data_IF_043324121338
#
_entry.id   IF_043324121338
#
_cell.length_a   1.000
_cell.length_b   1.000
_cell.length_c   1.000
_cell.angle_alpha   90.00
_cell.angle_beta   90.00
_cell.angle_gamma   90.00
#
_symmetry.space_group_name_H-M   'P 1'
#
loop_
_entity.id
_entity.type
_entity.pdbx_description
1 polymer ?
#
# COMPACT_ATOMS: atom_id res chain seq x y z
N UNK A 1 36.32 1.85 -43.56
CA UNK A 1 36.56 2.43 -42.04
C UNK A 1 36.28 3.72 -41.55
N UNK A 2 35.36 3.97 -41.18
CA UNK A 2 35.08 5.42 -40.66
C UNK A 2 35.59 5.65 -39.60
N UNK A 3 35.94 6.80 -39.17
CA UNK A 3 36.40 7.25 -37.86
C UNK A 3 35.71 8.30 -37.86
N UNK A 4 34.26 8.66 -37.27
CA UNK A 4 33.75 9.62 -36.91
C UNK A 4 34.60 10.50 -35.89
N UNK A 5 34.98 11.60 -36.67
CA UNK A 5 35.90 12.75 -36.06
C UNK A 5 34.99 13.06 -34.49
N UNK A 6 36.19 13.16 -33.45
CA UNK A 6 35.27 13.98 -32.29
C UNK A 6 34.76 14.78 -32.35
N UNK A 7 35.07 15.95 -33.12
CA UNK A 7 33.94 17.11 -33.18
C UNK A 7 32.44 16.76 -33.88
N UNK A 8 32.50 15.55 -34.33
CA UNK A 8 31.39 14.61 -35.18
C UNK A 8 30.78 13.54 -33.61
N UNK A 9 31.04 13.52 -32.68
CA UNK A 9 30.88 12.90 -31.78
C UNK A 9 30.48 13.79 -31.02
N UNK A 10 30.82 14.58 -30.32
CA UNK A 10 30.57 16.27 -29.67
C UNK A 10 29.30 16.28 -30.06
N UNK A 11 29.26 16.79 -31.63
CA UNK A 11 27.90 17.40 -32.02
C UNK A 11 26.50 16.45 -31.78
N UNK A 12 27.09 14.83 -31.64
CA UNK A 12 25.86 14.13 -31.74
C UNK A 12 25.36 14.19 -30.15
N UNK A 13 26.81 14.22 -29.49
CA UNK A 13 26.38 14.72 -27.67
C UNK A 13 25.24 15.48 -27.38
N UNK A 14 25.93 16.69 -28.13
CA UNK A 14 25.46 17.78 -28.21
C UNK A 14 23.70 18.03 -28.34
N UNK A 15 24.05 17.35 -29.83
CA UNK A 15 22.25 17.01 -30.41
C UNK A 15 21.56 16.14 -29.65
N UNK A 16 22.10 14.99 -28.82
CA UNK A 16 20.91 14.06 -27.63
C UNK A 16 20.79 14.93 -26.79
N UNK A 17 21.64 15.39 -26.13
CA UNK A 17 21.60 16.34 -24.62
C UNK A 17 20.68 17.36 -25.15
N UNK A 18 20.26 18.05 -26.23
CA UNK A 18 19.50 18.78 -26.85
C UNK A 18 17.97 18.31 -27.09
N UNK A 19 18.04 17.18 -27.72
CA UNK A 19 17.10 16.25 -27.50
C UNK A 19 16.08 15.33 -26.16
N UNK A 20 17.30 15.35 -24.92
CA UNK A 20 17.09 14.64 -24.08
C UNK A 20 16.44 15.63 -23.27
N UNK A 21 16.48 17.20 -23.28
CA UNK A 21 16.44 18.08 -22.72
C UNK A 21 14.40 18.65 -23.03
N UNK A 22 14.15 17.88 -24.36
CA UNK A 22 13.00 18.00 -24.87
C UNK A 22 12.07 16.89 -24.43
N UNK A 23 12.68 15.71 -24.24
CA UNK A 23 11.85 14.60 -23.61
C UNK A 23 11.37 14.72 -22.17
N UNK A 24 12.67 15.47 -21.16
CA UNK A 24 12.06 15.61 -20.06
C UNK A 24 11.05 16.91 -19.68
N UNK A 25 10.41 17.24 -21.19
CA UNK A 25 8.94 18.02 -20.63
C UNK A 25 8.17 16.76 -20.57
N UNK A 26 8.38 15.84 -19.79
CA UNK A 26 7.10 15.66 -18.84
C UNK A 26 6.19 16.88 -18.65
N UNK A 27 5.29 16.64 -19.03
CA UNK A 27 4.24 18.21 -18.72
C UNK A 27 3.69 17.75 -17.56
N UNK A 28 4.23 19.18 -16.92
CA UNK A 28 4.55 19.10 -15.43
C UNK A 28 3.19 18.26 -14.73
N UNK A 29 3.38 17.21 -13.56
CA UNK A 29 2.26 16.43 -13.47
C UNK A 29 0.64 17.22 -13.30
N UNK A 30 0.27 16.93 -13.51
CA UNK A 30 -1.48 17.31 -13.24
C UNK A 30 -1.79 17.30 -11.63
N UNK A 31 -1.51 18.30 -11.39
CA UNK A 31 -1.83 18.78 -9.62
C UNK A 31 -2.09 20.12 -9.38
N UNK A 32 -3.63 20.37 -9.63
CA UNK A 32 -3.87 21.31 -9.72
C UNK A 32 -5.45 21.26 -10.93
N UNK A 33 -6.01 20.14 -11.39
CA UNK A 33 -6.65 19.95 -12.82
C UNK A 33 -7.27 18.83 -12.92
N UNK A 34 -7.88 18.18 -11.71
CA UNK A 34 -8.25 17.10 -11.83
C UNK A 34 -10.03 17.70 -11.76
N UNK A 35 -10.54 18.47 -12.61
CA UNK A 35 -11.94 19.17 -12.80
C UNK A 35 -12.16 19.29 -13.87
N UNK A 36 -12.64 18.81 -14.66
CA UNK A 36 -13.15 19.13 -15.84
C UNK A 36 -12.60 19.62 -17.28
N UNK A 37 -12.86 19.44 -18.59
CA UNK A 37 -12.82 19.99 -19.55
C UNK A 37 -12.85 21.31 -19.65
N UNK A 38 -11.65 22.35 -19.86
CA UNK A 38 -11.65 23.65 -20.12
C UNK A 38 -10.75 24.20 -19.36
N UNK A 39 -9.87 24.17 -18.05
CA UNK A 39 -9.28 25.17 -17.55
C UNK A 39 -7.87 25.30 -17.50
N UNK A 40 -7.53 26.57 -18.33
CA UNK A 40 -6.38 27.04 -18.31
C UNK A 40 -5.86 27.64 -16.93
N UNK A 41 -4.86 27.83 -16.46
CA UNK A 41 -4.65 28.02 -14.87
C UNK A 41 -4.72 29.67 -15.51
N UNK A 42 -5.07 30.41 -14.57
CA UNK A 42 -5.13 31.83 -14.74
C UNK A 42 -4.32 32.40 -13.74
N UNK A 43 -2.66 32.29 -14.08
CA UNK A 43 -1.68 32.59 -14.14
C UNK A 43 -1.89 34.25 -14.18
N UNK A 44 -2.81 34.82 -14.57
CA UNK A 44 -2.40 36.74 -14.53
C UNK A 44 -3.11 36.72 -12.68
N UNK A 45 -4.17 36.36 -12.69
CA UNK A 45 -4.97 36.13 -11.61
C UNK A 45 -4.04 35.54 -10.18
N UNK A 46 -3.14 34.53 -10.32
CA UNK A 46 -2.28 34.13 -9.14
C UNK A 46 -0.93 35.13 -9.64
N UNK A 47 -0.90 35.61 -10.66
CA UNK A 47 0.54 37.01 -10.45
C UNK A 47 -0.31 38.05 -9.65
N UNK A 48 -1.64 38.26 -9.88
CA UNK A 48 -1.71 39.86 -9.31
C UNK A 48 -1.90 39.05 -7.75
N UNK A 49 -2.20 37.85 -6.81
CA UNK A 49 -3.06 37.49 -5.73
C UNK A 49 -1.76 37.44 -5.00
N UNK A 50 -0.57 37.15 -5.74
CA UNK A 50 0.92 37.11 -4.83
C UNK A 50 1.59 38.17 -5.00
N UNK A 51 1.37 38.83 -5.81
CA UNK A 51 2.21 40.23 -6.34
C UNK A 51 1.76 41.31 -4.97
N UNK A 52 0.25 41.49 -5.41
CA UNK A 52 -0.28 42.35 -4.46
C UNK A 52 -1.40 42.22 -3.96
N UNK A 53 -1.63 41.30 -2.80
CA UNK A 53 -2.38 40.33 -2.27
C UNK A 53 -3.72 41.36 -1.74
N UNK A 54 -3.21 42.45 -0.61
CA UNK A 54 -3.76 43.68 -0.39
C UNK A 54 -4.77 44.55 -1.59
N UNK A 55 -4.45 44.34 -2.66
CA UNK A 55 -5.23 44.74 -3.96
C UNK A 55 -6.42 44.11 -4.26
N UNK A 56 -6.24 42.51 -3.60
CA UNK A 56 -7.32 41.32 -4.19
C UNK A 56 -8.99 41.80 -3.44
N UNK A 57 -9.75 41.23 -3.45
CA UNK A 57 -11.12 41.61 -2.69
C UNK A 57 -11.14 39.92 -2.56
N UNK A 58 -12.14 40.24 -1.17
CA UNK A 58 -11.72 39.38 -0.20
C UNK A 58 -12.41 37.77 -0.65
N UNK A 59 -13.20 37.97 -1.69
CA UNK A 59 -13.85 36.69 -2.26
C UNK A 59 -12.82 36.05 -3.12
N UNK A 60 -11.89 36.76 -3.73
CA UNK A 60 -10.90 36.40 -4.56
C UNK A 60 -9.85 35.48 -3.95
N UNK A 61 -9.51 36.10 -2.34
CA UNK A 61 -8.53 35.78 -1.33
C UNK A 61 -9.09 34.51 -0.81
N UNK A 62 -10.43 34.20 -0.75
CA UNK A 62 -11.34 33.10 -0.12
C UNK A 62 -10.92 31.93 -1.24
N UNK A 63 -11.26 32.59 -2.47
CA UNK A 63 -11.04 31.53 -3.54
C UNK A 63 -9.78 30.56 -3.34
N UNK A 64 -8.76 31.30 -3.36
CA UNK A 64 -7.13 30.96 -3.54
C UNK A 64 -7.02 30.44 -2.20
N UNK A 65 -7.54 30.84 -0.69
CA UNK A 65 -7.71 29.68 -0.07
C UNK A 65 -8.31 28.36 -0.18
N UNK A 66 -9.35 28.58 -0.71
CA UNK A 66 -9.81 27.13 -0.34
C UNK A 66 -9.09 26.13 -1.60
N UNK A 67 -8.81 26.79 -2.74
CA UNK A 67 -8.02 26.53 -3.84
C UNK A 67 -6.84 25.56 -3.31
N UNK A 68 -5.81 25.94 -2.44
CA UNK A 68 -5.03 25.81 -1.69
C UNK A 68 -5.31 24.43 -0.17
N UNK A 69 -6.34 24.47 -0.08
CA UNK A 69 -6.95 24.03 0.77
C UNK A 69 -6.67 24.54 2.69
N UNK A 70 -6.72 25.78 2.16
CA UNK A 70 -6.44 26.27 3.68
C UNK A 70 -7.49 27.05 4.16
N UNK A 71 -8.01 27.32 5.22
CA UNK A 71 -8.98 27.88 6.31
C UNK A 71 -9.36 29.10 5.88
N UNK A 72 -10.57 29.35 5.33
CA UNK A 72 -10.96 30.36 4.55
C UNK A 72 -11.85 31.66 5.52
N UNK A 73 -11.54 31.45 6.56
CA UNK A 73 -11.83 32.37 8.15
C UNK A 73 -11.32 33.52 8.36
N UNK A 74 -11.37 34.14 8.76
CA UNK A 74 -10.99 35.72 8.96
C UNK A 74 -10.83 36.86 8.29
N UNK A 75 -10.23 37.86 8.57
CA UNK A 75 -10.18 39.41 8.10
C UNK A 75 -9.53 39.22 6.90
N UNK A 76 -9.41 40.22 6.14
CA UNK A 76 -8.54 40.11 4.83
C UNK A 76 -7.08 40.37 4.78
N UNK A 77 -6.35 40.82 6.18
CA UNK A 77 -5.20 40.62 6.21
C UNK A 77 -5.11 39.37 6.58
N UNK A 78 -5.38 38.52 7.48
CA UNK A 78 -5.05 37.07 7.83
C UNK A 78 -5.30 36.22 6.43
N UNK A 79 -6.31 36.27 6.08
CA UNK A 79 -6.36 35.56 4.22
C UNK A 79 -4.86 35.99 3.82
N UNK A 80 -4.51 37.15 3.45
CA UNK A 80 -3.11 37.34 3.01
C UNK A 80 -2.38 36.76 3.81
N UNK A 81 -2.07 36.87 4.62
CA UNK A 81 -0.94 36.52 5.60
C UNK A 81 -0.69 34.45 5.56
N UNK A 82 -1.97 34.09 5.98
CA UNK A 82 -2.31 32.68 4.91
C UNK A 82 -1.62 31.76 4.06
N UNK A 83 -1.96 33.04 2.99
CA UNK A 83 -1.67 33.01 1.37
C UNK A 83 -0.25 32.95 1.32
N UNK A 84 -0.07 33.95 1.67
CA UNK A 84 1.67 34.23 1.57
C UNK A 84 2.57 33.47 2.61
N UNK A 85 2.02 33.08 3.50
CA UNK A 85 2.81 31.81 4.36
C UNK A 85 2.90 30.06 3.44
N UNK A 86 1.52 29.76 2.96
CA UNK A 86 1.32 29.09 2.75
C UNK A 86 2.41 28.71 1.67
N UNK A 87 2.91 29.95 0.50
CA UNK A 87 4.27 29.79 -0.39
C UNK A 87 5.16 30.01 0.19
N UNK A 88 5.51 30.67 1.23
CA UNK A 88 6.83 30.58 2.27
C UNK A 88 7.25 31.92 1.55
N UNK A 89 6.51 32.91 0.69
CA UNK A 89 6.88 34.30 0.45
C UNK A 89 7.02 34.91 2.18
N UNK A 90 8.54 35.61 2.14
CA UNK A 90 8.14 36.24 3.58
C UNK A 90 7.31 37.69 3.52
N UNK A 91 6.64 38.28 4.32
CA UNK A 91 6.10 39.30 4.43
C UNK A 91 6.06 40.36 3.81
N UNK A 92 5.59 40.58 2.62
CA UNK A 92 5.96 42.11 1.51
C UNK A 92 7.03 41.57 0.72
N UNK A 93 8.19 40.75 0.50
CA UNK A 93 8.91 40.90 0.14
C UNK A 93 9.22 40.40 -1.41
N UNK A 94 9.78 40.71 -2.04
CA UNK A 94 9.54 40.24 -3.96
C UNK A 94 9.96 38.77 -3.69
N UNK A 95 9.41 37.65 -4.06
CA UNK A 95 9.67 36.56 -4.81
C UNK A 95 10.78 36.80 -5.42
N UNK A 96 12.16 35.90 -4.52
CA UNK A 96 13.50 35.90 -5.00
C UNK A 96 13.68 35.38 -6.85
N UNK A 97 12.10 34.41 -7.19
CA UNK A 97 12.35 34.14 -8.64
C UNK A 97 11.38 34.33 -9.42
N UNK A 98 10.95 34.34 -10.38
CA UNK A 98 9.54 34.94 -11.26
C UNK A 98 8.68 34.03 -10.40
N UNK A 99 7.60 34.75 -9.91
CA UNK A 99 6.15 34.17 -8.95
C UNK A 99 5.87 32.92 -9.87
N UNK A 100 5.81 32.77 -10.92
CA UNK A 100 5.27 31.35 -11.94
C UNK A 100 6.25 29.75 -11.62
N UNK A 101 7.59 30.57 -11.22
CA UNK A 101 8.32 29.54 -10.78
C UNK A 101 8.59 29.07 -9.76
N UNK A 102 8.46 29.85 -8.88
CA UNK A 102 8.66 30.10 -7.56
C UNK A 102 6.91 28.75 -7.48
N UNK A 103 6.04 29.32 -7.88
CA UNK A 103 4.40 28.50 -7.38
C UNK A 103 5.19 27.03 -8.21
N UNK A 104 5.30 27.08 -9.64
CA UNK A 104 5.67 25.84 -9.63
C UNK A 104 6.63 25.01 -9.00
N UNK A 105 7.82 25.20 -8.51
CA UNK A 105 8.80 24.88 -7.70
C UNK A 105 8.20 24.43 -6.11
N UNK A 106 7.16 25.92 -5.69
CA UNK A 106 6.39 25.23 -4.51
C UNK A 106 5.09 24.13 -4.41
N UNK A 107 4.77 24.08 -5.70
CA UNK A 107 3.42 22.79 -6.19
C UNK A 107 4.57 21.89 -6.10
N UNK A 108 5.96 21.94 -6.69
CA UNK A 108 6.70 20.48 -6.75
C UNK A 108 7.18 20.18 -5.76
N UNK A 109 7.47 20.59 -4.15
CA UNK A 109 7.40 21.08 -3.43
C UNK A 109 6.09 19.99 -2.14
N UNK A 110 5.41 20.70 -2.94
CA UNK A 110 4.06 20.17 -1.48
C UNK A 110 3.39 19.20 -2.27
N UNK A 111 3.75 18.61 -3.73
CA UNK A 111 3.98 17.00 -4.33
C UNK A 111 4.49 16.54 -3.40
N UNK A 112 5.45 16.95 -3.37
CA UNK A 112 6.41 16.29 -2.22
C UNK A 112 6.59 16.42 -1.06
N UNK A 113 5.07 17.01 -0.37
CA UNK A 113 4.54 16.42 1.33
C UNK A 113 4.30 15.38 1.46
N UNK A 114 4.48 14.37 0.77
CA UNK A 114 4.52 13.51 0.47
C UNK A 114 5.04 12.22 -0.95
N UNK A 115 6.12 12.50 -0.86
CA UNK A 115 6.51 11.93 -2.20
C UNK A 115 6.81 10.48 -1.57
N UNK A 116 5.59 9.27 -1.92
CA UNK A 116 5.98 8.24 -1.92
C UNK A 116 6.12 7.27 -3.12
N UNK A 117 6.91 6.56 -3.27
CA UNK A 117 7.35 5.47 -4.86
C UNK A 117 5.47 5.53 -5.27
N UNK A 118 4.98 5.48 -4.98
CA UNK A 118 3.17 5.43 -5.46
C UNK A 118 2.88 6.41 -6.60
N UNK A 119 3.67 7.60 -6.80
CA UNK A 119 3.19 8.21 -7.74
C UNK A 119 3.69 7.58 -9.69
N UNK A 120 4.26 6.78 -9.58
CA UNK A 120 4.64 5.83 -10.85
C UNK A 120 4.87 4.45 -10.14
N UNK A 121 3.62 3.94 -10.64
CA UNK A 121 3.03 2.52 -10.27
C UNK A 121 4.49 1.70 -10.79
N UNK A 122 4.81 2.09 -12.21
CA UNK A 122 5.78 1.10 -12.89
C UNK A 122 7.39 0.97 -11.98
N UNK A 123 7.60 2.12 -11.65
CA UNK A 123 9.11 2.30 -10.91
C UNK A 123 8.86 1.79 -9.32
N UNK A 124 7.80 1.88 -8.48
CA UNK A 124 7.73 1.02 -7.61
C UNK A 124 7.37 -0.48 -7.61
N UNK A 125 6.46 -1.11 -8.58
CA UNK A 125 6.64 -2.43 -9.11
C UNK A 125 8.32 -3.22 -9.38
N UNK A 126 8.95 -2.41 -10.14
CA UNK A 126 10.28 -2.85 -10.44
C UNK A 126 11.16 -2.52 -9.25
N UNK A 127 11.19 -1.42 -8.24
CA UNK A 127 11.87 -1.62 -6.69
C UNK A 127 11.43 -2.57 -5.93
N UNK A 128 10.49 -2.77 -6.03
CA UNK A 128 9.98 -3.80 -5.16
C UNK A 128 10.50 -5.32 -5.68
N UNK A 129 10.01 -5.73 -6.69
CA UNK A 129 10.59 -7.01 -7.33
C UNK A 129 12.32 -7.25 -7.09
N UNK A 130 13.27 -5.75 -7.71
CA UNK A 130 14.54 -5.97 -7.55
C UNK A 130 14.66 -6.23 -6.02
N UNK A 131 13.74 -5.50 -4.81
CA UNK A 131 13.90 -5.80 -3.59
C UNK A 131 13.95 -7.40 -3.34
N UNK A 132 12.76 -7.97 -3.80
CA UNK A 132 12.74 -9.00 -3.41
C UNK A 132 13.27 -10.43 -4.22
N UNK A 133 13.99 -9.78 -5.22
CA UNK A 133 15.26 -10.70 -6.09
C UNK A 133 16.58 -10.15 -4.85
N UNK A 134 16.68 -9.39 -3.87
CA UNK A 134 17.80 -9.22 -3.39
C UNK A 134 18.40 -7.95 -3.94
N UNK A 135 17.99 -6.95 -4.61
CA UNK A 135 18.85 -5.53 -4.36
C UNK A 135 18.75 -4.77 -2.94
N UNK A 136 19.56 -4.62 -2.55
CA UNK A 136 19.49 -4.05 -1.08
C UNK A 136 19.73 -2.20 -1.80
N UNK A 137 19.70 -1.76 -2.57
CA UNK A 137 20.22 -1.02 -3.60
C UNK A 137 18.61 -0.79 -3.93
N UNK A 138 17.82 -1.44 -4.19
CA UNK A 138 16.62 -0.94 -4.44
C UNK A 138 15.62 -0.68 -3.24
N UNK A 139 15.83 -1.99 -2.06
CA UNK A 139 15.50 -1.90 -0.83
C UNK A 139 15.53 -0.24 0.01
N UNK A 140 17.00 0.34 -0.28
CA UNK A 140 17.32 1.71 0.43
C UNK A 140 16.50 2.90 -0.19
N UNK A 141 16.04 2.09 -1.40
CA UNK A 141 15.04 3.68 -1.92
C UNK A 141 13.87 3.50 -2.02
N UNK A 142 13.24 2.49 -1.55
CA UNK A 142 11.94 2.26 -1.50
C UNK A 142 11.79 2.76 0.56
N UNK A 143 12.82 2.62 0.99
CA UNK A 143 12.83 3.28 2.22
C UNK A 143 13.33 5.20 2.29
N UNK A 144 13.43 5.78 1.16
CA UNK A 144 13.73 6.93 1.20
C UNK A 144 12.68 7.62 1.31
N UNK A 145 12.44 8.62 2.23
CA UNK A 145 11.08 9.90 2.72
C UNK A 145 11.10 10.82 1.31
N UNK A 146 12.39 11.44 1.63
CA UNK A 146 12.97 12.44 0.45
C UNK A 146 13.42 11.93 -0.77
N UNK A 147 12.53 12.61 -1.64
CA UNK A 147 12.62 12.54 -3.42
C UNK A 147 14.00 12.72 -3.90
N UNK A 148 14.62 13.88 -3.44
CA UNK A 148 16.03 14.18 -3.99
C UNK A 148 17.21 13.16 -3.39
N UNK A 149 17.30 12.30 -2.42
CA UNK A 149 17.74 11.67 -2.20
C UNK A 149 17.50 10.46 -2.96
N UNK A 150 16.32 9.75 -2.93
CA UNK A 150 15.54 8.81 -3.71
C UNK A 150 16.07 8.79 -5.46
N UNK A 151 16.17 10.42 -6.40
CA UNK A 151 16.38 10.42 -7.46
C UNK A 151 17.97 9.39 -7.59
N UNK A 152 18.50 10.58 -6.45
CA UNK A 152 20.27 10.33 -6.73
C UNK A 152 20.52 8.90 -6.59
N UNK A 153 20.12 8.24 -5.36
CA UNK A 153 20.04 6.34 -5.29
C UNK A 153 20.01 5.73 -6.32
N UNK A 154 18.89 5.97 -7.25
CA UNK A 154 18.70 5.58 -8.57
C UNK A 154 19.41 5.88 -9.71
N UNK A 155 19.99 7.21 -9.69
CA UNK A 155 21.13 7.51 -10.68
C UNK A 155 22.01 6.83 -10.39
N UNK A 156 22.82 6.67 -9.44
CA UNK A 156 23.54 6.34 -8.49
C UNK A 156 23.61 4.57 -9.01
N UNK A 157 22.67 3.98 -8.89
CA UNK A 157 22.59 2.27 -8.93
C UNK A 157 22.38 1.95 -10.23
N UNK A 158 21.85 2.61 -11.16
CA UNK A 158 21.14 2.17 -12.34
C UNK A 158 20.93 3.25 -13.42
N UNK A 159 21.27 4.47 -13.20
CA UNK A 159 21.87 5.55 -14.00
C UNK A 159 20.60 6.26 -14.38
N UNK A 160 19.74 5.63 -15.09
CA UNK A 160 18.39 6.00 -15.62
C UNK A 160 16.97 5.36 -15.44
N UNK A 161 15.83 5.81 -15.38
CA UNK A 161 14.82 4.85 -15.75
C UNK A 161 14.65 3.69 -16.25
N UNK A 162 15.47 3.90 -17.74
CA UNK A 162 15.86 2.46 -18.31
C UNK A 162 16.79 1.97 -17.87
N UNK A 163 17.92 1.79 -16.84
CA UNK A 163 18.86 1.05 -16.37
C UNK A 163 17.75 0.41 -15.44
N UNK A 164 16.85 0.99 -14.83
CA UNK A 164 16.49 0.50 -13.50
C UNK A 164 15.24 -0.48 -13.99
N UNK A 165 14.43 -0.13 -15.34
CA UNK A 165 13.69 -1.00 -16.32
C UNK A 165 14.15 -2.45 -16.49
N UNK A 166 15.37 -2.20 -17.26
CA UNK A 166 16.43 -3.61 -17.45
C UNK A 166 16.72 -4.09 -16.72
N UNK A 167 17.03 -3.27 -15.71
CA UNK A 167 17.45 -4.30 -14.55
C UNK A 167 16.31 -5.34 -13.79
N UNK A 168 15.37 -4.87 -13.66
CA UNK A 168 13.92 -5.25 -13.35
C UNK A 168 13.56 -6.22 -14.48
N UNK A 169 13.90 -6.23 -15.92
CA UNK A 169 13.83 -7.21 -16.65
C UNK A 169 14.25 -8.55 -16.47
N UNK A 170 16.23 -8.78 -16.16
CA UNK A 170 16.47 -9.40 -16.01
C UNK A 170 16.66 -9.76 -14.72
N UNK A 171 16.02 -9.52 -13.61
CA UNK A 171 15.58 -9.79 -12.23
C UNK A 171 14.46 -11.00 -12.58
N UNK A 172 13.17 -10.93 -13.49
CA UNK A 172 12.56 -11.21 -13.45
C UNK A 172 12.43 -13.30 -13.56
N UNK A 173 13.30 -14.11 -14.11
CA UNK A 173 13.28 -15.23 -13.92
C UNK A 173 13.87 -15.82 -12.85
N UNK A 174 14.80 -15.24 -12.15
CA UNK A 174 14.91 -15.21 -10.66
C UNK A 174 14.31 -15.07 -9.94
N UNK A 175 13.43 -13.72 -9.83
CA UNK A 175 12.11 -13.65 -8.94
C UNK A 175 11.06 -14.63 -9.30
N UNK A 176 10.98 -15.30 -10.36
CA UNK A 176 10.23 -16.48 -10.58
C UNK A 176 10.15 -17.63 -10.41
N UNK A 177 11.50 -18.12 -9.55
CA UNK A 177 11.87 -18.80 -9.12
C UNK A 177 11.83 -18.78 -7.55
N UNK A 178 11.87 -17.86 -7.13
CA UNK A 178 11.73 -17.56 -5.94
C UNK A 178 10.25 -17.56 -5.61
N UNK A 179 9.76 -17.45 -6.07
CA UNK A 179 8.11 -17.06 -6.25
C UNK A 179 7.55 -18.59 -6.13
N UNK A 180 7.87 -19.48 -7.10
CA UNK A 180 7.82 -20.72 -6.95
C UNK A 180 8.03 -21.68 -5.90
N UNK A 181 9.54 -21.41 -5.42
CA UNK A 181 9.77 -22.37 -4.21
C UNK A 181 8.81 -21.63 -3.40
N UNK A 182 8.48 -20.55 -2.71
CA UNK A 182 7.81 -19.85 -1.34
C UNK A 182 6.57 -20.55 -2.03
N UNK A 183 5.96 -20.66 -3.27
CA UNK A 183 4.43 -21.34 -3.78
C UNK A 183 4.80 -23.12 -2.95
N UNK A 184 5.59 -23.52 -3.45
CA UNK A 184 6.11 -24.94 -2.81
C UNK A 184 5.85 -25.34 -1.70
N UNK A 185 6.43 -24.17 -0.49
CA UNK A 185 6.65 -24.52 0.76
C UNK A 185 5.25 -24.48 1.13
N UNK A 186 4.44 -23.43 1.03
CA UNK A 186 3.23 -22.64 1.56
C UNK A 186 2.18 -23.89 1.17
N UNK A 187 2.14 -25.12 0.36
CA UNK A 187 1.71 -25.93 -0.35
C UNK A 187 1.93 -26.98 0.78
N UNK A 188 3.34 -27.16 0.92
CA UNK A 188 3.70 -28.50 1.56
C UNK A 188 2.69 -27.74 2.93
N UNK A 189 3.21 -26.82 3.93
CA UNK A 189 2.41 -26.55 5.00
C UNK A 189 1.15 -26.71 5.40
N UNK A 190 0.40 -26.03 3.76
CA UNK A 190 -1.40 -26.52 3.81
C UNK A 190 -1.42 -27.94 4.28
N UNK A 191 -1.01 -28.77 3.32
CA UNK A 191 -0.72 -30.15 3.60
C UNK A 191 -1.40 -31.09 4.78
N UNK A 192 0.07 -30.79 5.43
CA UNK A 192 0.85 -30.87 6.83
C UNK A 192 -0.68 -30.31 7.86
N UNK A 193 -1.10 -29.18 7.63
CA UNK A 193 -2.04 -28.72 7.98
C UNK A 193 -3.33 -29.23 8.15
N UNK A 194 -3.75 -29.61 7.06
CA UNK A 194 -4.97 -30.62 6.96
C UNK A 194 -4.59 -32.03 7.24
N UNK A 195 -3.81 -32.33 7.43
CA UNK A 195 -3.58 -33.80 7.46
C UNK A 195 -3.39 -34.06 9.56
N UNK A 196 -2.73 -32.64 9.65
CA UNK A 196 -3.08 -32.34 11.45
C UNK A 196 -4.55 -32.38 11.76
N UNK A 197 -5.30 -31.71 10.65
CA UNK A 197 -6.59 -31.43 11.58
C UNK A 197 -7.45 -32.23 11.00
N UNK A 198 -7.59 -32.93 10.23
CA UNK A 198 -7.88 -34.66 9.91
C UNK A 198 -7.49 -35.71 10.67
N UNK A 199 -6.58 -35.65 11.39
CA UNK A 199 -6.05 -36.41 12.95
C UNK A 199 -6.38 -36.07 13.66
N UNK A 200 -6.88 -34.95 14.04
CA UNK A 200 -7.47 -34.62 15.13
C UNK A 200 -9.35 -34.75 15.03
N UNK A 201 -9.37 -34.59 14.23
CA UNK A 201 -11.32 -34.64 13.80
C UNK A 201 -11.39 -36.50 13.43
N UNK A 202 -10.47 -37.27 13.79
CA UNK A 202 -10.51 -38.84 13.97
C UNK A 202 -10.09 -39.26 15.33
N UNK A 203 -9.31 -38.80 15.74
CA UNK A 203 -9.36 -39.08 17.16
C UNK A 203 -10.42 -38.20 17.37
N UNK A 204 -11.37 -37.21 17.99
CA UNK A 204 -12.55 -36.40 18.40
C UNK A 204 -13.70 -37.52 18.44
N UNK A 205 -13.56 -38.05 16.67
CA UNK A 205 -14.90 -39.09 16.17
C UNK A 205 -14.42 -40.39 16.97
N UNK A 206 -13.26 -40.81 17.54
CA UNK A 206 -13.23 -41.82 18.09
C UNK A 206 -13.65 -41.71 19.69
N UNK A 207 -12.78 -40.91 20.59
CA UNK A 207 -13.32 -40.87 21.69
C UNK A 207 -14.73 -40.74 21.64
N UNK A 208 -15.56 -39.72 21.48
CA UNK A 208 -17.05 -39.46 21.05
C UNK A 208 -17.51 -41.28 21.13
N UNK A 209 -17.20 -41.80 19.92
CA UNK A 209 -17.46 -43.56 19.62
C UNK A 209 -17.36 -44.28 20.72
N UNK A 210 -16.07 -44.07 21.66
CA UNK A 210 -16.38 -44.89 22.70
C UNK A 210 -17.09 -44.39 24.22
N UNK A 211 -17.04 -43.46 24.15
CA UNK A 211 -18.01 -42.69 25.13
C UNK A 211 -19.69 -43.08 24.87
N UNK A 212 -19.87 -43.14 23.64
CA UNK A 212 -21.53 -43.52 23.29
C UNK A 212 -21.43 -44.85 23.40
N UNK A 213 -20.85 -45.84 23.56
CA UNK A 213 -20.60 -47.43 23.67
C UNK A 213 -20.70 -47.58 25.00
N UNK A 214 -20.22 -46.44 25.66
CA UNK A 214 -19.75 -46.81 27.42
C UNK A 214 -21.21 -46.56 27.87
N UNK A 215 -21.54 -45.51 27.47
CA UNK A 215 -22.88 -44.94 27.82
C UNK A 215 -23.50 -46.10 27.47
N UNK A 216 -23.90 -46.80 26.43
CA UNK A 216 -24.67 -47.85 25.92
C UNK A 216 -24.35 -49.04 26.68
N UNK A 217 -23.46 -49.40 27.27
CA UNK A 217 -23.20 -50.61 28.32
C UNK A 217 -23.46 -50.21 29.25
N UNK A 218 -23.33 -48.95 30.01
CA UNK A 218 -24.15 -48.85 31.44
C UNK A 218 -25.54 -48.99 31.47
N UNK A 219 -26.14 -48.56 30.19
CA UNK A 219 -27.80 -48.32 30.19
C UNK A 219 -28.40 -49.66 29.99
N UNK A 220 -27.34 -50.62 29.43
CA UNK A 220 -27.93 -52.47 29.63
C UNK A 220 -27.75 -52.80 30.82
N UNK A 221 -26.48 -52.63 31.09
CA UNK A 221 -26.48 -53.24 33.06
C UNK A 221 -27.76 -52.73 33.90
N UNK A 222 -27.90 -51.22 33.86
CA UNK A 222 -29.03 -50.41 34.58
C UNK A 222 -30.10 -51.57 34.11
N UNK A 223 -30.73 -51.33 32.91
CA UNK A 223 -32.00 -52.10 32.17
C UNK A 223 -31.91 -53.96 32.87
N UNK A 224 -30.80 -54.49 32.85
CA UNK A 224 -30.90 -55.75 33.15
C UNK A 224 -30.64 -56.02 35.05
N UNK A 225 -30.59 -54.91 35.80
CA UNK A 225 -30.44 -55.01 37.23
C UNK A 225 -31.45 -54.24 37.45
N UNK A 226 -32.20 -53.47 36.18
CA UNK A 226 -34.29 -53.41 37.04
C UNK A 226 -34.32 -54.69 36.87
N UNK A 227 -34.97 -55.31 35.53
CA UNK A 227 -35.14 -56.81 35.38
C UNK A 227 -35.03 -57.34 36.53
N UNK A 228 -33.83 -57.62 37.02
CA UNK A 228 -33.15 -58.51 37.81
C UNK A 228 -34.15 -58.40 39.59
N UNK A 229 -34.00 -56.77 39.82
CA UNK A 229 -34.67 -56.09 41.09
C UNK A 229 -36.77 -56.46 40.82
N UNK A 230 -37.07 -56.29 39.33
CA UNK A 230 -38.09 -56.86 39.00
C UNK A 230 -38.71 -58.13 39.34
N UNK A 231 -37.89 -58.93 39.03
CA UNK A 231 -38.14 -60.50 39.37
C UNK A 231 -38.14 -60.87 40.58
N UNK A 232 -37.06 -60.24 41.36
CA UNK A 232 -37.04 -60.20 42.59
C UNK A 232 -38.40 -59.98 43.63
N UNK A 233 -38.48 -59.20 43.70
CA UNK A 233 -39.86 -58.30 43.98
C UNK A 233 -40.97 -59.45 43.49
N UNK A 234 -41.15 -59.55 42.31
CA UNK A 234 -42.30 -60.84 42.16
C UNK A 234 -41.94 -62.24 42.79
N UNK A 235 -41.06 -62.60 42.91
CA UNK A 235 -40.74 -63.65 43.83
C UNK A 235 -40.84 -63.59 45.24
N UNK A 236 -40.80 -62.06 46.00
CA UNK A 236 -41.02 -62.01 47.52
C UNK A 236 -42.39 -61.92 47.46
N UNK A 237 -42.96 -61.18 46.52
CA UNK A 237 -44.59 -61.24 46.78
C UNK A 237 -45.05 -62.36 46.24
N UNK A 238 -44.61 -63.25 46.04
CA UNK A 238 -45.23 -64.61 45.36
C UNK A 238 -44.63 -65.75 46.64
N UNK A 239 -43.61 -65.48 47.70
CA UNK A 239 -43.61 -66.26 48.63
C UNK A 239 -44.54 -65.60 49.80
N UNK A 240 -44.19 -64.48 49.89
CA UNK A 240 -45.43 -63.50 50.91
C UNK A 240 -47.01 -64.17 50.66
N UNK A 241 -47.38 -64.19 49.16
CA UNK A 241 -48.95 -64.62 49.34
C UNK A 241 -48.94 -66.51 49.25
N UNK A 242 -47.60 -66.93 49.22
CA UNK A 242 -47.93 -68.60 49.47
C UNK A 242 -48.04 -68.51 51.08
N UNK A 243 -47.36 -67.97 52.09
CA UNK A 243 -47.50 -68.15 53.63
C UNK A 243 -48.74 -67.86 54.14
N UNK A 244 -49.78 -67.22 53.15
CA UNK A 244 -50.68 -66.18 53.80
C UNK A 244 -52.26 -67.07 53.51
N UNK A 245 -51.82 -68.54 52.77
CA UNK A 245 -52.80 -69.49 52.76
C UNK A 245 -52.75 -71.28 52.82
N UNK A 246 -51.65 -70.88 54.41
CA UNK A 246 -51.87 -72.04 55.37
C UNK A 246 -52.37 -71.64 56.61
#
# INVERSE_FOLDING_TARGET
>A
MFIASRAGLEALAEEVAAKRHLDMQMEPARSLMAGGAGSGVDWDRWDKLLRTPMSCKVPELKSACKEMGEMVSGTKPELVVRLLAHFGLPDGRRCPVPLRLWLALRQERNSYARPSPRNNTQIALALKDLSEAGDHTAAGALGCSALLTFRRLLARAYGDTAGLMAAHRACLPRLAEIRAERARRAEEERRAFEEQRRRRAEEQRQILQERWQQAYRRQQELHELRAAAGQGQVGRAGAELSQQVQ
#
